data_IF_453127667413
#
_entry.id   IF_453127667413
#
_cell.length_a   1.000
_cell.length_b   1.000
_cell.length_c   1.000
_cell.angle_alpha   90.00
_cell.angle_beta   90.00
_cell.angle_gamma   90.00
#
_symmetry.space_group_name_H-M   'P 1'
#
loop_
_entity.id
_entity.type
_entity.pdbx_description
1 polymer ?
#
# COMPACT_ATOMS: atom_id res chain seq x y z
N UNK A 1 -6.30 23.90 -12.41
CA UNK A 1 -5.95 23.97 -11.10
C UNK A 1 -4.71 24.21 -10.90
N UNK A 2 -4.26 25.07 -9.86
CA UNK A 2 -3.17 26.02 -9.66
C UNK A 2 -2.60 24.91 -8.64
N UNK A 3 -1.68 24.54 -8.03
CA UNK A 3 -1.14 24.39 -6.64
C UNK A 3 -0.53 25.37 -6.01
N UNK A 4 -1.17 26.03 -4.79
CA UNK A 4 -0.75 27.07 -4.14
C UNK A 4 -0.05 26.14 -2.51
N UNK A 5 0.68 26.19 -2.39
CA UNK A 5 1.29 25.85 -1.32
C UNK A 5 2.42 24.80 -1.30
N UNK A 6 2.91 23.99 -2.66
CA UNK A 6 4.08 23.29 -2.53
C UNK A 6 5.23 24.03 -2.54
N UNK A 7 6.34 23.22 -2.11
CA UNK A 7 7.78 24.18 -1.90
C UNK A 7 8.24 24.34 -3.44
N UNK A 8 9.41 25.07 -3.73
CA UNK A 8 10.33 25.30 -4.77
C UNK A 8 10.77 24.30 -5.29
N UNK A 9 11.15 23.14 -4.70
CA UNK A 9 11.70 22.04 -4.68
C UNK A 9 11.31 20.98 -5.58
N UNK A 10 10.15 21.12 -5.52
CA UNK A 10 8.87 20.02 -6.11
C UNK A 10 8.29 20.94 -7.27
N UNK A 11 8.60 21.81 -7.48
CA UNK A 11 7.82 22.94 -9.11
C UNK A 11 7.94 22.58 -10.29
N UNK A 12 8.83 22.03 -10.66
CA UNK A 12 9.51 21.24 -11.84
C UNK A 12 8.64 19.97 -12.12
N UNK A 13 8.36 18.85 -10.76
CA UNK A 13 7.79 17.79 -11.37
C UNK A 13 5.90 18.33 -10.71
N UNK A 14 5.66 19.36 -10.22
CA UNK A 14 4.21 19.44 -9.95
C UNK A 14 3.79 20.04 -11.60
N UNK A 15 4.53 21.03 -11.84
CA UNK A 15 4.00 21.76 -12.92
C UNK A 15 5.04 21.21 -14.35
N UNK A 16 6.11 20.20 -14.50
CA UNK A 16 6.16 19.66 -15.25
C UNK A 16 4.91 18.80 -15.96
N UNK A 17 5.40 18.35 -17.14
CA UNK A 17 4.44 17.47 -17.59
C UNK A 17 5.37 15.95 -17.14
N UNK A 18 4.18 14.61 -16.75
CA UNK A 18 2.87 14.99 -17.24
C UNK A 18 1.95 15.31 -16.42
N UNK A 19 2.31 15.87 -15.43
CA UNK A 19 1.38 16.01 -14.07
C UNK A 19 0.49 17.09 -14.45
N UNK A 20 0.99 18.58 -15.15
CA UNK A 20 0.54 19.17 -15.84
C UNK A 20 -0.65 19.16 -16.71
N UNK A 21 -0.63 18.32 -17.57
CA UNK A 21 -1.23 17.85 -18.86
C UNK A 21 -2.79 16.71 -17.75
N UNK A 22 -2.19 15.61 -17.11
CA UNK A 22 -3.53 14.71 -17.05
C UNK A 22 -4.21 15.32 -15.54
N UNK A 23 -3.06 16.50 -14.47
CA UNK A 23 -4.10 17.19 -13.18
C UNK A 23 -3.61 15.50 -12.29
N UNK A 24 -3.48 15.85 -10.98
CA UNK A 24 -3.84 15.22 -9.73
C UNK A 24 -5.16 15.41 -9.20
N UNK A 25 -5.67 14.64 -8.22
CA UNK A 25 -6.75 14.79 -7.22
C UNK A 25 -5.99 14.90 -6.16
N UNK A 26 -4.80 14.66 -5.42
CA UNK A 26 -4.46 15.28 -4.19
C UNK A 26 -3.08 14.82 -4.17
N UNK A 27 -1.91 15.42 -3.41
CA UNK A 27 -0.25 15.86 -3.67
C UNK A 27 -0.17 15.44 -1.75
N UNK A 28 0.73 14.59 -1.91
CA UNK A 28 1.78 14.22 -0.55
C UNK A 28 2.77 14.65 -1.01
N UNK A 29 3.90 15.25 0.14
CA UNK A 29 4.94 15.29 -0.12
C UNK A 29 5.74 14.94 1.24
N UNK A 30 7.31 14.96 0.81
CA UNK A 30 7.90 14.99 1.98
C UNK A 30 9.79 15.64 2.09
N UNK A 31 10.11 15.67 2.40
CA UNK A 31 11.77 16.15 2.31
C UNK A 31 12.29 15.44 3.16
N UNK A 32 13.75 15.20 2.84
CA UNK A 32 14.94 14.66 3.68
C UNK A 32 14.72 14.23 5.27
N UNK A 33 13.45 15.39 5.56
CA UNK A 33 13.08 15.68 7.29
C UNK A 33 12.09 14.41 7.37
N UNK A 34 11.31 13.78 6.50
CA UNK A 34 10.16 12.70 6.65
C UNK A 34 9.08 13.70 7.16
N UNK A 35 9.13 15.04 7.37
CA UNK A 35 7.46 15.56 7.74
C UNK A 35 6.91 15.62 6.56
N UNK A 36 5.93 14.36 6.36
CA UNK A 36 4.80 14.73 5.19
C UNK A 36 3.92 15.78 5.33
N UNK A 37 3.71 16.54 4.25
CA UNK A 37 3.00 17.84 4.05
C UNK A 37 1.71 17.13 2.75
N UNK A 38 0.87 18.02 2.75
CA UNK A 38 -0.58 17.52 1.69
C UNK A 38 -0.27 18.98 0.86
N UNK A 39 -1.34 19.02 -0.23
CA UNK A 39 -1.26 20.37 -1.16
C UNK A 39 -2.10 21.29 -0.76
N UNK A 40 -2.81 22.22 -0.53
CA UNK A 40 -4.02 22.87 -0.91
C UNK A 40 -5.19 22.55 -1.53
N UNK A 41 -6.16 21.54 -0.74
CA UNK A 41 -7.51 20.62 -0.93
C UNK A 41 -8.45 21.44 -0.94
N UNK A 42 -9.22 22.13 -2.54
CA UNK A 42 -9.97 22.40 -2.33
C UNK A 42 -11.64 21.75 -2.36
N UNK A 43 -11.42 20.89 -2.42
CA UNK A 43 -12.35 19.59 -3.01
C UNK A 43 -11.70 18.56 -2.13
N UNK A 44 -12.15 18.05 -0.56
CA UNK A 44 -12.17 16.73 0.14
C UNK A 44 -12.77 15.72 -0.48
N UNK A 45 -13.67 15.74 -1.72
CA UNK A 45 -14.06 14.57 -2.01
C UNK A 45 -12.70 14.36 -3.51
N UNK A 46 -11.94 13.58 -2.90
CA UNK A 46 -10.34 13.91 -4.01
C UNK A 46 -10.51 12.01 -4.35
N UNK A 47 -10.90 11.07 -3.26
CA UNK A 47 -10.44 10.04 -3.16
C UNK A 47 -9.38 9.78 -2.12
N UNK A 48 -8.52 10.81 -1.77
CA UNK A 48 -7.77 10.75 -0.82
C UNK A 48 -8.13 9.71 0.05
N UNK A 49 -9.24 10.18 1.23
CA UNK A 49 -9.68 9.10 2.00
C UNK A 49 -9.34 7.90 1.86
N UNK A 50 -10.21 7.19 0.72
CA UNK A 50 -10.12 5.81 0.70
C UNK A 50 -8.75 5.47 0.32
N UNK A 51 -8.14 5.90 -0.84
CA UNK A 51 -6.57 5.65 -1.36
C UNK A 51 -5.20 5.36 -0.18
N UNK A 52 -5.54 6.42 0.99
CA UNK A 52 -4.86 6.53 2.04
C UNK A 52 -5.08 5.74 3.39
N UNK A 53 -6.69 5.02 3.44
CA UNK A 53 -6.72 4.47 4.42
C UNK A 53 -6.07 3.13 4.97
N UNK A 54 -5.35 2.40 3.97
CA UNK A 54 -4.67 1.77 4.06
C UNK A 54 -3.21 1.36 4.96
N UNK A 55 -2.68 2.91 4.73
CA UNK A 55 -1.83 3.47 5.73
C UNK A 55 -2.02 3.89 7.17
N UNK A 56 -3.35 3.48 7.91
CA UNK A 56 -3.83 3.59 9.38
C UNK A 56 -3.19 2.70 9.91
N UNK A 57 -2.68 1.49 9.44
CA UNK A 57 -1.85 0.38 10.16
C UNK A 57 -2.93 -0.53 10.77
N UNK A 58 -3.93 -0.50 10.22
CA UNK A 58 -5.17 -1.68 10.99
C UNK A 58 -5.49 -2.82 9.99
N UNK A 59 -4.59 -4.25 10.37
CA UNK A 59 -4.73 -5.02 9.68
C UNK A 59 -6.72 -5.96 9.40
N UNK A 60 -7.37 -5.42 10.03
CA UNK A 60 -8.77 -5.66 9.44
C UNK A 60 -9.41 -4.59 8.34
N UNK A 61 -8.80 -3.22 7.87
CA UNK A 61 -9.13 -2.52 7.14
C UNK A 61 -8.38 -3.08 5.81
N UNK A 62 -7.43 -3.45 6.07
CA UNK A 62 -6.89 -4.06 4.38
C UNK A 62 -7.17 -5.51 4.74
N UNK A 63 -8.13 -6.64 4.93
CA UNK A 63 -8.89 -7.56 5.02
C UNK A 63 -10.43 -7.28 4.64
N UNK A 64 -10.58 -6.46 5.24
CA UNK A 64 -12.15 -5.74 4.20
C UNK A 64 -11.77 -5.51 2.61
N UNK A 65 -10.81 -4.83 2.60
CA UNK A 65 -10.48 -4.31 1.04
C UNK A 65 -10.09 -5.56 0.43
N UNK A 66 -9.22 -6.42 1.00
CA UNK A 66 -8.77 -7.61 0.39
C UNK A 66 -9.65 -8.53 0.11
N UNK A 67 -10.60 -8.42 0.87
CA UNK A 67 -11.74 -9.47 0.60
C UNK A 67 -12.68 -9.18 -0.75
N UNK A 68 -13.12 -7.89 -0.84
CA UNK A 68 -13.66 -7.57 -2.26
C UNK A 68 -12.70 -7.30 -3.56
N UNK A 69 -11.77 -7.63 -3.40
CA UNK A 69 -10.64 -7.02 -4.37
C UNK A 69 -10.11 -8.69 -4.90
N UNK A 70 -9.77 -9.56 -4.06
CA UNK A 70 -9.36 -10.89 -4.07
C UNK A 70 -10.62 -11.95 -3.71
N UNK A 71 -11.52 -11.53 -4.47
CA UNK A 71 -12.50 -12.88 -4.59
C UNK A 71 -12.06 -13.95 -4.88
N UNK A 72 -12.76 -15.14 -3.90
CA UNK A 72 -12.21 -16.68 -4.84
C UNK A 72 -10.32 -17.24 -4.47
N UNK A 73 -10.12 -15.71 -3.83
CA UNK A 73 -8.09 -15.94 -3.93
C UNK A 73 -7.73 -16.56 -2.98
N UNK A 74 -8.24 -16.54 -1.83
CA UNK A 74 -7.70 -17.14 -0.73
C UNK A 74 -8.97 -18.28 -0.38
N UNK A 75 -9.01 -19.32 0.88
CA UNK A 75 -9.70 -20.04 1.60
C UNK A 75 -10.85 -19.59 1.72
N UNK A 76 -11.49 -20.34 2.17
CA UNK A 76 -13.40 -20.16 2.63
C UNK A 76 -13.03 -19.62 3.58
N UNK A 77 -12.21 -20.04 4.40
CA UNK A 77 -12.26 -19.59 5.81
C UNK A 77 -12.10 -18.21 5.91
N UNK A 78 -11.80 -17.10 4.57
CA UNK A 78 -11.57 -16.50 5.06
C UNK A 78 -9.73 -15.31 5.08
N UNK A 79 -9.45 -14.85 4.66
CA UNK A 79 -8.26 -14.15 5.45
C UNK A 79 -8.34 -14.11 6.86
N UNK A 80 -7.17 -14.50 7.49
CA UNK A 80 -6.45 -15.22 9.10
C UNK A 80 -6.43 -13.59 9.52
N UNK A 81 -6.76 -12.62 10.14
CA UNK A 81 -6.60 -11.78 11.20
C UNK A 81 -5.48 -12.03 11.80
N UNK A 82 -4.95 -13.03 12.53
CA UNK A 82 -3.56 -13.08 12.98
C UNK A 82 -2.48 -13.11 12.14
N UNK A 83 -2.43 -13.55 11.00
CA UNK A 83 -1.25 -13.72 9.92
C UNK A 83 -0.94 -12.21 9.32
N UNK A 84 -2.00 -11.85 8.82
CA UNK A 84 -1.96 -10.32 8.50
C UNK A 84 -1.51 -9.31 9.65
N UNK A 85 -1.88 -9.28 10.89
CA UNK A 85 -1.26 -8.98 11.87
C UNK A 85 0.18 -8.96 11.82
N UNK A 86 0.60 -10.33 11.93
CA UNK A 86 2.15 -10.77 12.21
C UNK A 86 2.52 -9.92 10.31
N UNK A 87 2.02 -10.21 9.41
CA UNK A 87 2.85 -9.67 8.41
C UNK A 87 2.91 -7.62 8.79
N UNK A 88 2.27 -6.97 9.21
CA UNK A 88 2.12 -5.86 9.70
C UNK A 88 3.21 -5.67 10.21
N UNK A 89 3.19 -5.84 11.42
CA UNK A 89 4.21 -6.01 12.62
C UNK A 89 5.69 -6.63 11.94
N UNK A 90 5.86 -6.63 10.71
CA UNK A 90 7.36 -7.10 10.06
C UNK A 90 7.82 -8.48 10.02
N UNK A 91 7.05 -9.62 10.94
CA UNK A 91 7.65 -10.63 11.46
C UNK A 91 8.02 -11.30 9.94
N UNK A 92 9.20 -12.21 10.48
CA UNK A 92 9.34 -13.49 9.09
C UNK A 92 8.31 -14.08 8.48
N UNK A 93 8.04 -13.87 7.09
CA UNK A 93 7.20 -14.51 6.49
C UNK A 93 7.21 -16.42 6.91
N UNK A 94 6.40 -16.81 6.98
CA UNK A 94 6.78 -18.14 6.99
C UNK A 94 5.59 -19.44 6.24
N UNK A 95 6.09 -20.40 5.98
CA UNK A 95 5.15 -21.63 5.20
C UNK A 95 3.76 -21.15 5.18
N UNK A 96 3.73 -21.45 7.07
CA UNK A 96 2.53 -21.57 7.35
C UNK A 96 1.30 -20.37 7.40
N UNK A 97 2.13 -19.30 7.72
CA UNK A 97 1.45 -18.37 7.29
C UNK A 97 0.98 -18.00 5.80
N UNK A 98 2.11 -18.59 4.72
CA UNK A 98 1.29 -18.73 3.26
C UNK A 98 -0.17 -19.49 3.30
N UNK A 99 0.23 -20.75 4.14
CA UNK A 99 -0.71 -21.50 3.87
C UNK A 99 -1.91 -21.11 4.81
N UNK A 100 -2.07 -20.75 5.55
CA UNK A 100 -3.24 -20.02 6.25
C UNK A 100 -4.24 -19.05 5.44
N UNK A 101 -3.42 -18.59 4.51
CA UNK A 101 -3.92 -17.15 3.62
C UNK A 101 -4.95 -18.20 2.38
N UNK A 102 -3.85 -19.22 1.46
CA UNK A 102 -4.27 -20.01 0.62
C UNK A 102 -4.37 -21.36 0.41
N UNK A 103 -4.87 -22.31 -0.02
CA UNK A 103 -4.75 -23.70 0.16
C UNK A 103 -3.61 -24.18 -0.04
N UNK A 104 -3.00 -23.52 -1.41
CA UNK A 104 -1.91 -24.29 -1.65
C UNK A 104 -1.44 -22.71 -2.57
N UNK A 105 0.31 -22.85 -2.71
CA UNK A 105 1.22 -22.02 -3.91
C UNK A 105 1.56 -22.73 -4.57
N UNK A 106 1.39 -22.38 -6.08
CA UNK A 106 1.96 -22.88 -6.93
C UNK A 106 3.63 -22.90 -7.35
N UNK A 107 4.01 -21.51 -6.68
CA UNK A 107 5.16 -21.19 -7.31
C UNK A 107 5.94 -20.43 -6.03
N UNK A 108 6.79 -21.24 -5.39
CA UNK A 108 7.44 -20.42 -4.12
C UNK A 108 8.77 -19.77 -4.20
N UNK A 109 9.03 -20.02 -5.49
CA UNK A 109 10.12 -19.26 -6.34
C UNK A 109 10.06 -17.45 -6.28
N UNK A 110 8.83 -17.55 -6.87
CA UNK A 110 8.10 -16.33 -7.50
C UNK A 110 8.17 -15.59 -6.54
N UNK A 111 7.70 -16.46 -5.26
CA UNK A 111 7.15 -15.50 -4.10
C UNK A 111 8.43 -14.86 -3.46
N UNK A 112 9.42 -15.88 -3.32
CA UNK A 112 11.01 -15.59 -2.81
C UNK A 112 11.45 -14.34 -3.73
N UNK A 113 11.38 -14.41 -4.85
CA UNK A 113 11.88 -13.27 -5.53
C UNK A 113 11.14 -11.80 -5.11
N UNK A 114 9.55 -11.71 -4.96
CA UNK A 114 8.94 -11.39 -4.62
C UNK A 114 9.60 -10.18 -3.64
N UNK A 115 9.24 -10.83 -2.69
CA UNK A 115 9.55 -10.79 -1.41
C UNK A 115 11.32 -9.90 -0.97
N UNK A 116 12.49 -10.40 -1.80
CA UNK A 116 13.33 -10.08 -2.02
C UNK A 116 13.50 -8.50 -2.91
N UNK A 117 12.74 -8.56 -3.87
CA UNK A 117 12.30 -7.01 -4.57
C UNK A 117 11.92 -6.14 -3.34
N UNK A 118 11.10 -6.12 -3.08
CA UNK A 118 10.21 -5.95 -1.36
C UNK A 118 11.06 -5.41 -0.33
N UNK A 119 12.39 -6.30 -0.28
CA UNK A 119 13.13 -6.79 1.19
C UNK A 119 12.27 -7.06 2.31
N UNK A 120 11.33 -7.93 2.34
CA UNK A 120 10.61 -8.32 3.57
C UNK A 120 11.17 -9.77 3.70
N UNK A 121 10.90 -9.86 5.18
CA UNK A 121 12.04 -11.11 5.43
C UNK A 121 11.24 -12.58 5.54
N UNK A 122 12.03 -13.35 4.81
CA UNK A 122 10.74 -14.94 5.06
C UNK A 122 11.62 -16.05 5.39
N UNK A 123 10.99 -17.35 6.04
CA UNK A 123 11.62 -18.47 6.25
C UNK A 123 10.79 -19.41 5.45
N UNK A 124 11.30 -20.33 4.24
CA UNK A 124 10.20 -21.03 3.13
C UNK A 124 11.12 -22.95 3.77
N UNK A 125 12.43 -22.68 4.91
CA UNK A 125 12.31 -24.25 5.09
C UNK A 125 11.96 -24.84 6.37
#
# INVERSE_FOLDING_TARGET
MYFIGCIPIFDTFIFGEPVRSIGTTFCLWTTKQKNWQIGEVENYEDNSEEMLNIFDGQPQIYIDWATDYFEESYKESGIPLDTVTKIYGGQTLTKEMVLSIVDELEDWEQLETDLNEIGYPYNFD
#
